data_IF_583677627233
#
_entry.id   IF_583677627233
#
_cell.length_a   1.000
_cell.length_b   1.000
_cell.length_c   1.000
_cell.angle_alpha   90.00
_cell.angle_beta   90.00
_cell.angle_gamma   90.00
#
_symmetry.space_group_name_H-M   'P 1'
#
loop_
_entity.id
_entity.type
_entity.pdbx_description
1 polymer ?
#
# COMPACT_ATOMS: atom_id res chain seq x y z
N UNK A 1 -4.33 -29.47 -1.96
CA UNK A 1 -4.52 -28.75 -3.63
C UNK A 1 -4.06 -27.49 -3.49
N UNK A 2 -2.43 -27.18 -4.01
CA UNK A 2 -1.93 -25.80 -4.41
C UNK A 2 -2.64 -25.49 -5.40
N UNK A 3 -3.62 -24.34 -5.78
CA UNK A 3 -3.85 -23.85 -6.65
C UNK A 3 -2.74 -22.63 -7.18
N UNK A 4 -2.25 -23.17 -8.22
CA UNK A 4 -0.82 -22.19 -9.32
C UNK A 4 -1.97 -20.88 -9.00
N UNK A 5 -0.61 -19.72 -8.70
CA UNK A 5 -1.32 -18.31 -9.09
C UNK A 5 -1.00 -18.35 -10.60
N UNK A 6 -2.36 -17.64 -11.23
CA UNK A 6 -1.14 -16.86 -12.77
C UNK A 6 -1.67 -15.96 -13.00
N UNK A 7 -0.79 -15.36 -14.52
CA UNK A 7 -1.53 -14.18 -14.83
C UNK A 7 -2.05 -13.92 -16.00
N UNK A 8 -2.28 -13.16 -16.29
CA UNK A 8 -2.84 -12.67 -17.82
C UNK A 8 -2.26 -11.31 -18.29
N UNK A 9 -1.89 -11.50 -19.70
CA UNK A 9 -1.23 -10.63 -20.56
C UNK A 9 -1.68 -10.69 -22.01
N UNK A 10 -2.46 -9.04 -22.11
CA UNK A 10 -3.02 -8.97 -23.11
C UNK A 10 -2.61 -7.40 -24.21
N UNK A 11 -2.32 -8.38 -25.36
CA UNK A 11 -1.84 -7.61 -26.25
C UNK A 11 -2.36 -7.13 -27.58
N UNK A 12 -2.75 -5.86 -28.34
CA UNK A 12 -3.36 -4.96 -29.51
C UNK A 12 -2.71 -5.03 -30.43
N UNK A 13 -3.21 -5.31 -31.39
CA UNK A 13 -2.35 -4.54 -32.70
C UNK A 13 -3.33 -3.01 -33.26
N UNK A 14 -3.82 -2.55 -31.76
CA UNK A 14 -4.73 -1.17 -31.99
C UNK A 14 -3.68 -0.32 -31.41
N UNK A 15 -3.83 1.19 -31.05
CA UNK A 15 -2.38 1.92 -30.66
C UNK A 15 -2.98 2.12 -29.29
N UNK A 16 -4.18 1.68 -28.50
CA UNK A 16 -4.16 1.23 -27.04
C UNK A 16 -4.85 0.51 -26.36
N UNK A 17 -4.59 -0.01 -25.34
CA UNK A 17 -4.91 -1.03 -24.34
C UNK A 17 -5.52 -0.04 -22.85
N UNK A 18 -6.25 -0.42 -22.47
CA UNK A 18 -6.74 -0.26 -20.84
C UNK A 18 -7.45 -1.04 -20.44
N UNK A 19 -7.23 -1.42 -19.32
CA UNK A 19 -8.07 -2.91 -18.37
C UNK A 19 -7.63 -2.37 -16.75
N UNK A 20 -9.26 -3.52 -16.65
CA UNK A 20 -9.02 -3.61 -15.19
C UNK A 20 -9.18 -5.21 -14.56
N UNK A 21 -8.79 -5.18 -13.67
CA UNK A 21 -8.86 -6.90 -13.29
C UNK A 21 -9.48 -6.60 -12.24
N UNK A 22 -10.59 -7.98 -11.42
CA UNK A 22 -11.48 -7.60 -10.11
C UNK A 22 -11.02 -8.81 -9.84
N UNK A 23 -10.65 -9.22 -8.77
CA UNK A 23 -10.72 -10.58 -7.36
C UNK A 23 -11.69 -10.96 -7.12
N UNK A 24 -12.48 -11.96 -6.77
CA UNK A 24 -13.66 -11.82 -6.14
C UNK A 24 -13.39 -13.22 -5.07
N UNK A 25 -13.71 -12.88 -3.67
CA UNK A 25 -13.69 -14.05 -2.66
C UNK A 25 -15.38 -14.66 -2.25
N UNK A 26 -15.61 -15.46 -2.00
CA UNK A 26 -17.08 -16.13 -0.97
C UNK A 26 -17.61 -14.73 -0.57
N UNK A 27 -17.03 -13.74 -0.31
CA UNK A 27 -17.86 -12.66 0.61
C UNK A 27 -17.02 -11.37 0.31
N UNK A 28 -16.42 -10.89 -0.86
CA UNK A 28 -15.63 -10.13 -0.74
C UNK A 28 -15.38 -9.84 -2.18
N UNK A 29 -14.47 -8.39 -2.83
CA UNK A 29 -14.21 -8.86 -3.81
C UNK A 29 -13.60 -6.95 -3.71
N UNK A 30 -12.27 -7.37 -4.75
CA UNK A 30 -11.35 -5.93 -5.43
C UNK A 30 -11.46 -5.81 -6.06
N UNK A 31 -10.51 -4.55 -6.96
CA UNK A 31 -9.95 -4.04 -8.38
C UNK A 31 -9.10 -3.45 -8.25
N UNK A 32 -8.49 -3.81 -9.88
CA UNK A 32 -7.02 -2.41 -9.87
C UNK A 32 -7.03 -2.20 -11.08
N UNK A 33 -6.40 -1.34 -11.80
CA UNK A 33 -6.11 -0.85 -13.10
C UNK A 33 -5.00 -1.49 -13.63
N UNK A 34 -5.56 -1.97 -15.04
CA UNK A 34 -4.57 -3.36 -15.05
C UNK A 34 -3.22 -2.56 -15.37
N UNK A 35 -1.88 -3.50 -15.50
CA UNK A 35 -0.94 -2.98 -15.16
C UNK A 35 -0.11 -2.91 -16.80
N UNK A 36 0.93 -2.00 -17.23
CA UNK A 36 1.10 -2.23 -18.66
C UNK A 36 2.63 -2.28 -18.18
N UNK A 37 3.69 -2.32 -19.63
CA UNK A 37 5.09 -2.03 -20.12
C UNK A 37 5.47 -0.87 -19.07
N UNK A 38 4.81 0.27 -19.00
CA UNK A 38 5.29 1.77 -18.03
C UNK A 38 5.19 1.68 -16.49
N UNK A 39 4.69 0.77 -15.89
CA UNK A 39 4.79 0.06 -14.47
C UNK A 39 5.70 -0.79 -14.38
N UNK A 40 6.10 -1.23 -15.65
CA UNK A 40 7.41 -1.99 -14.82
C UNK A 40 8.84 -1.91 -14.09
N UNK A 41 9.20 -2.29 -13.22
CA UNK A 41 10.18 -2.10 -12.28
C UNK A 41 11.25 -3.59 -12.00
N UNK A 42 12.60 -3.28 -11.93
CA UNK A 42 13.55 -3.87 -10.91
C UNK A 42 13.52 -4.19 -9.39
N UNK A 43 12.84 -3.05 -9.43
CA UNK A 43 12.42 -2.44 -7.36
C UNK A 43 11.00 -2.52 -7.43
N UNK A 44 9.70 -2.83 -6.62
CA UNK A 44 8.86 -2.61 -7.12
C UNK A 44 8.27 -2.45 -5.10
N UNK A 45 7.47 -1.59 -4.43
CA UNK A 45 7.04 -1.16 -3.61
C UNK A 45 5.79 -1.07 -2.91
N UNK A 46 5.15 -1.69 -1.68
CA UNK A 46 3.63 -1.66 -1.44
C UNK A 46 3.83 -1.05 -0.24
N UNK A 47 3.43 0.66 -0.12
CA UNK A 47 3.70 1.22 1.08
C UNK A 47 2.42 0.93 2.21
N UNK A 48 1.34 -0.45 1.65
CA UNK A 48 -0.07 -0.45 2.42
C UNK A 48 0.43 -1.92 2.96
N UNK A 49 1.19 -2.73 4.10
CA UNK A 49 0.64 -4.17 4.10
C UNK A 49 0.92 -4.29 5.77
N UNK A 50 -0.07 -5.17 5.67
CA UNK A 50 -0.67 -5.59 7.55
C UNK A 50 -0.55 -6.95 7.91
N UNK A 51 -0.63 -7.20 9.32
CA UNK A 51 -0.52 -8.82 10.12
C UNK A 51 -1.04 -8.50 11.66
N UNK A 52 -2.17 -8.51 11.03
CA UNK A 52 -3.15 -8.46 12.45
C UNK A 52 -4.05 -9.76 12.88
N UNK A 53 -3.90 -10.37 14.14
CA UNK A 53 -4.33 -11.22 14.59
C UNK A 53 -5.22 -10.50 15.37
N UNK A 54 -6.42 -11.28 15.79
CA UNK A 54 -7.83 -10.80 16.90
C UNK A 54 -7.14 -11.17 18.04
N UNK A 55 -6.40 -11.87 18.28
CA UNK A 55 -5.39 -12.34 19.56
C UNK A 55 -3.96 -13.06 19.23
N UNK A 56 -3.36 -12.99 19.81
CA UNK A 56 -1.57 -14.09 19.79
C UNK A 56 -2.14 -15.67 19.26
N UNK A 57 -3.27 -15.82 20.22
CA UNK A 57 -3.72 -17.04 20.29
C UNK A 57 -4.50 -17.75 19.29
N UNK A 58 -5.26 -16.79 18.12
CA UNK A 58 -6.34 -16.93 17.60
C UNK A 58 -5.55 -17.35 16.41
N UNK A 59 -6.29 -18.63 15.59
CA UNK A 59 -6.49 -18.35 14.00
C UNK A 59 -6.81 -17.61 13.68
N UNK A 60 -7.71 -16.59 13.59
CA UNK A 60 -8.38 -15.53 13.34
C UNK A 60 -7.24 -14.23 12.99
N UNK A 61 -7.69 -14.06 11.65
CA UNK A 61 -6.48 -12.34 11.04
C UNK A 61 -7.83 -11.65 10.98
N UNK A 62 -7.73 -10.45 11.34
CA UNK A 62 -8.59 -9.27 11.32
C UNK A 62 -8.35 -8.49 10.56
N UNK A 63 -6.74 -8.20 10.07
CA UNK A 63 -6.74 -7.55 9.07
C UNK A 63 -5.10 -8.41 8.56
N UNK A 64 -4.80 -8.76 7.33
CA UNK A 64 -3.69 -9.10 6.40
C UNK A 64 -3.54 -8.97 5.07
N UNK A 65 -2.22 -8.70 4.91
CA UNK A 65 -2.37 -8.80 3.02
C UNK A 65 -1.73 -9.50 2.25
N UNK A 66 -1.78 -9.70 0.85
CA UNK A 66 -1.05 -10.15 0.13
C UNK A 66 -0.48 -9.32 -0.91
N UNK A 67 0.64 -10.30 -1.68
CA UNK A 67 1.11 -9.26 -2.93
C UNK A 67 1.27 -10.56 -3.76
N UNK A 68 0.97 -10.19 -4.94
CA UNK A 68 1.17 -11.11 -6.58
C UNK A 68 2.10 -10.24 -7.01
N UNK A 69 3.00 -10.89 -7.22
CA UNK A 69 3.96 -10.44 -8.13
C UNK A 69 4.56 -11.24 -9.46
N UNK A 70 4.38 -10.72 -10.43
CA UNK A 70 4.64 -11.30 -11.96
C UNK A 70 5.99 -10.68 -12.44
N UNK A 71 6.62 -12.00 -13.20
CA UNK A 71 7.77 -11.83 -13.71
C UNK A 71 7.18 -11.63 -15.52
N UNK A 72 7.91 -10.75 -15.44
CA UNK A 72 7.38 -10.43 -17.07
C UNK A 72 8.54 -11.07 -17.89
N UNK A 73 9.50 -11.15 -17.69
CA UNK A 73 10.71 -11.60 -18.80
C UNK A 73 9.92 -12.64 -19.24
N UNK A 74 9.88 -13.35 -20.06
CA UNK A 74 9.54 -15.01 -20.48
C UNK A 74 10.61 -15.76 -20.66
N UNK A 75 11.91 -15.74 -20.38
CA UNK A 75 12.91 -16.48 -20.34
C UNK A 75 13.45 -16.66 -19.16
N UNK A 76 13.43 -15.90 -18.83
CA UNK A 76 14.81 -15.70 -17.48
C UNK A 76 13.58 -15.64 -16.28
N UNK A 77 14.02 -16.45 -15.23
CA UNK A 77 13.38 -16.38 -13.84
C UNK A 77 14.20 -15.16 -12.94
N UNK A 78 13.50 -15.14 -12.23
CA UNK A 78 13.83 -14.00 -11.30
C UNK A 78 13.88 -14.25 -9.83
N UNK A 79 15.23 -14.08 -9.49
CA UNK A 79 15.37 -14.06 -7.79
C UNK A 79 15.22 -13.36 -7.19
N UNK A 80 13.95 -12.93 -6.31
CA UNK A 80 14.29 -11.35 -5.69
C UNK A 80 14.17 -11.69 -4.46
N UNK A 81 14.50 -10.58 -3.82
CA UNK A 81 14.42 -10.11 -2.35
C UNK A 81 13.35 -9.26 -1.67
N UNK A 82 12.92 -9.63 -1.33
CA UNK A 82 11.40 -9.00 -0.75
C UNK A 82 11.59 -9.03 1.00
N UNK A 83 11.42 -7.49 1.13
CA UNK A 83 12.17 -6.68 2.16
C UNK A 83 10.54 -6.13 3.01
N UNK A 84 10.45 -6.14 4.22
CA UNK A 84 9.09 -5.95 5.21
C UNK A 84 9.47 -4.90 6.44
N UNK A 85 9.36 -3.65 5.73
CA UNK A 85 9.87 -2.93 6.42
C UNK A 85 8.71 -2.11 7.67
N UNK A 86 8.29 -2.24 9.23
CA UNK A 86 7.70 -1.92 10.09
C UNK A 86 7.85 -0.21 10.05
N UNK A 87 6.33 0.12 10.22
CA UNK A 87 5.76 1.44 10.18
C UNK A 87 6.40 1.80 10.88
N UNK A 88 6.93 3.56 11.30
CA UNK A 88 7.32 4.45 12.20
C UNK A 88 8.83 3.59 12.67
N UNK A 89 9.21 2.82 12.33
CA UNK A 89 10.71 2.48 12.40
C UNK A 89 11.53 3.59 11.62
N UNK A 90 12.26 4.20 11.70
CA UNK A 90 12.91 5.25 10.79
C UNK A 90 14.35 4.70 10.74
N UNK A 91 14.91 3.49 11.35
CA UNK A 91 16.04 2.63 11.30
C UNK A 91 16.28 2.48 9.91
N UNK A 92 15.55 2.27 8.83
CA UNK A 92 15.59 1.39 7.77
C UNK A 92 16.11 0.29 7.54
N UNK A 93 16.04 -0.77 8.97
CA UNK A 93 16.39 -1.91 9.00
C UNK A 93 14.87 -2.40 8.68
N UNK A 94 14.96 -3.83 7.43
CA UNK A 94 13.82 -4.79 7.27
C UNK A 94 13.35 -5.65 8.47
N UNK A 95 12.27 -5.75 9.08
CA UNK A 95 11.99 -7.14 10.23
C UNK A 95 11.82 -8.29 9.61
N UNK A 96 11.67 -8.23 8.47
CA UNK A 96 11.56 -9.64 7.53
C UNK A 96 12.03 -9.28 6.23
N UNK A 97 13.14 -10.25 5.87
CA UNK A 97 13.39 -10.45 4.47
C UNK A 97 13.27 -12.14 3.91
N UNK A 98 12.63 -12.03 3.09
CA UNK A 98 12.42 -13.46 2.16
C UNK A 98 13.09 -13.37 1.13
N UNK A 99 13.77 -14.41 0.57
CA UNK A 99 14.55 -14.86 -1.27
C UNK A 99 13.63 -15.81 -1.58
N UNK A 100 13.11 -15.41 -2.79
CA UNK A 100 12.90 -16.53 -3.30
C UNK A 100 12.71 -16.28 -4.82
N UNK A 101 11.86 -16.69 -5.58
CA UNK A 101 12.02 -16.72 -6.98
C UNK A 101 10.81 -16.75 -7.92
N UNK A 102 10.82 -15.75 -8.60
CA UNK A 102 9.58 -16.05 -9.89
C UNK A 102 9.77 -16.39 -11.28
N UNK A 103 9.29 -17.39 -11.27
CA UNK A 103 9.40 -18.38 -12.61
C UNK A 103 9.20 -17.22 -14.06
N UNK A 104 10.17 -17.56 -15.18
CA UNK A 104 10.16 -16.88 -15.98
C UNK A 104 8.43 -17.16 -16.73
N UNK A 105 7.96 -15.96 -17.06
CA UNK A 105 6.49 -15.23 -17.25
C UNK A 105 5.71 -15.44 -16.67
N UNK A 106 6.04 -16.15 -15.17
CA UNK A 106 5.02 -16.52 -14.30
C UNK A 106 4.88 -15.25 -13.18
N UNK A 107 3.72 -15.62 -12.00
CA UNK A 107 3.44 -14.94 -11.22
C UNK A 107 3.82 -16.01 -9.64
N UNK A 108 3.90 -15.39 -8.41
CA UNK A 108 3.81 -15.86 -7.22
C UNK A 108 3.10 -14.71 -5.94
N UNK A 109 2.29 -15.48 -5.91
CA UNK A 109 1.68 -14.90 -4.71
C UNK A 109 2.31 -14.91 -2.89
N UNK A 110 2.47 -13.62 -1.99
CA UNK A 110 3.03 -14.02 -0.74
C UNK A 110 1.87 -13.35 0.63
N UNK A 111 1.81 -14.21 1.31
CA UNK A 111 0.29 -13.74 1.99
C UNK A 111 0.27 -13.63 3.17
N UNK A 112 0.41 -12.63 4.27
CA UNK A 112 0.69 -12.52 5.61
C UNK A 112 0.21 -13.40 6.40
N UNK A 113 -1.38 -14.23 5.88
CA UNK A 113 -1.27 -14.74 6.49
C UNK A 113 -1.29 -16.21 6.93
N UNK A 114 -0.91 -16.60 5.42
CA UNK A 114 -1.10 -18.36 4.88
C UNK A 114 -0.04 -19.06 4.02
N UNK A 115 0.60 -17.61 3.33
CA UNK A 115 2.34 -17.67 3.02
C UNK A 115 2.22 -17.96 1.76
N UNK A 116 0.99 -18.53 1.10
CA UNK A 116 0.78 -18.71 -0.37
C UNK A 116 2.33 -19.17 -1.24
N UNK A 117 2.64 -18.45 -1.68
CA UNK A 117 4.11 -19.34 -2.88
C UNK A 117 4.73 -19.97 -1.57
N UNK A 118 5.10 -18.88 -0.27
CA UNK A 118 5.73 -19.84 0.75
C UNK A 118 5.45 -20.29 1.88
N UNK A 119 6.22 -20.88 2.72
CA UNK A 119 5.33 -21.43 4.38
C UNK A 119 4.99 -19.94 4.67
N UNK A 120 3.82 -20.38 5.75
CA UNK A 120 3.24 -19.23 6.41
C UNK A 120 4.10 -19.32 7.56
N UNK A 121 5.16 -19.87 7.92
CA UNK A 121 5.91 -19.34 9.07
C UNK A 121 7.18 -18.21 9.34
N UNK A 122 7.29 -18.17 7.30
CA UNK A 122 8.12 -17.13 7.11
C UNK A 122 7.34 -16.03 7.14
N UNK A 123 6.55 -15.40 8.14
CA UNK A 123 5.95 -14.09 8.37
C UNK A 123 5.57 -14.42 9.79
N UNK A 124 6.40 -15.61 10.77
CA UNK A 124 6.26 -15.16 12.16
C UNK A 124 6.67 -14.09 12.19
N UNK A 125 8.33 -13.77 12.38
CA UNK A 125 9.00 -12.63 12.75
C UNK A 125 8.42 -11.45 12.57
N UNK A 126 7.46 -10.91 11.82
CA UNK A 126 6.26 -10.01 11.55
C UNK A 126 5.20 -10.15 13.04
N UNK A 127 5.63 -11.39 13.72
CA UNK A 127 4.85 -11.14 15.42
C UNK A 127 3.33 -11.20 14.80
N UNK A 128 1.71 -10.83 15.45
CA UNK A 128 0.57 -10.82 15.28
C UNK A 128 -0.01 -9.31 15.37
N UNK A 129 0.40 -8.13 15.42
CA UNK A 129 0.12 -7.10 15.46
C UNK A 129 1.17 -6.01 14.37
N UNK A 130 1.40 -6.17 13.19
CA UNK A 130 2.51 -5.35 12.36
C UNK A 130 1.03 -4.84 10.91
N UNK A 131 2.22 -3.74 10.65
CA UNK A 131 1.56 -2.98 9.96
C UNK A 131 3.23 -2.21 9.46
N UNK A 132 3.20 -1.55 7.88
CA UNK A 132 4.11 -1.24 7.29
C UNK A 132 4.59 -1.43 5.71
N UNK A 133 5.48 -1.47 4.98
CA UNK A 133 5.70 -1.62 3.58
C UNK A 133 6.29 -2.94 3.17
N UNK A 134 6.38 -2.92 2.36
CA UNK A 134 7.28 -3.58 1.43
C UNK A 134 8.17 -3.37 0.56
N UNK A 135 9.14 -3.47 0.18
CA UNK A 135 10.00 -3.53 -0.81
C UNK A 135 10.33 -4.93 -1.72
N UNK A 136 10.58 -5.24 -3.09
CA UNK A 136 10.98 -6.15 -3.62
C UNK A 136 12.08 -5.88 -4.62
N UNK A 137 12.87 -6.37 -4.66
CA UNK A 137 14.40 -6.05 -5.53
C UNK A 137 14.55 -7.49 -6.43
N UNK A 138 14.46 -7.15 -7.82
CA UNK A 138 14.94 -8.64 -8.62
C UNK A 138 16.77 -8.37 -8.82
N UNK A 139 17.26 -9.31 -8.59
CA UNK A 139 18.76 -9.36 -8.37
C UNK A 139 19.17 -9.55 -9.64
N UNK A 140 18.45 -9.81 -11.03
CA UNK A 140 18.98 -9.60 -12.27
C UNK A 140 18.58 -8.97 -12.98
N UNK A 141 17.71 -7.93 -12.65
CA UNK A 141 17.19 -6.62 -13.11
C UNK A 141 16.00 -7.45 -14.02
N UNK A 142 15.17 -8.40 -13.73
CA UNK A 142 14.49 -8.71 -14.44
C UNK A 142 13.13 -7.78 -14.39
N UNK A 143 12.74 -7.10 -14.87
CA UNK A 143 11.01 -6.65 -14.97
C UNK A 143 9.89 -7.68 -14.26
N UNK A 144 9.51 -6.68 -13.13
CA UNK A 144 8.63 -7.05 -12.39
C UNK A 144 7.45 -6.56 -12.55
N UNK A 145 5.93 -6.58 -12.25
CA UNK A 145 4.84 -5.81 -12.08
C UNK A 145 4.26 -6.60 -10.99
N UNK A 146 3.20 -5.82 -10.20
CA UNK A 146 2.65 -6.79 -9.34
C UNK A 146 1.38 -5.81 -8.69
N UNK A 147 0.36 -6.57 -7.56
CA UNK A 147 -0.20 -6.27 -6.62
C UNK A 147 -0.40 -5.84 -5.46
N UNK A 148 -0.52 -5.22 -4.73
CA UNK A 148 -0.98 -5.26 -3.04
C UNK A 148 -2.33 -5.40 -2.88
N UNK A 149 -2.58 -6.26 -1.99
CA UNK A 149 -4.07 -6.65 -1.46
C UNK A 149 -4.26 -6.44 0.11
N UNK A 150 -5.08 -5.64 0.25
CA UNK A 150 -5.58 -5.26 1.72
C UNK A 150 -6.92 -6.35 2.26
N UNK A 151 -7.05 -7.09 3.36
CA UNK A 151 -7.84 -8.22 3.27
C UNK A 151 -8.49 -7.63 4.96
N UNK A 152 -9.71 -7.04 4.95
CA UNK A 152 -10.26 -6.73 6.62
C UNK A 152 -10.83 -8.20 6.67
N UNK A 153 -10.26 -9.16 7.27
CA UNK A 153 -10.91 -10.32 7.51
C UNK A 153 -11.87 -10.99 7.90
N UNK A 154 -12.18 -10.35 9.73
CA UNK A 154 -13.48 -10.32 9.77
C UNK A 154 -14.80 -9.24 9.74
N UNK A 155 -14.47 -8.29 8.75
CA UNK A 155 -15.36 -7.86 8.02
C UNK A 155 -15.73 -7.63 6.76
N UNK A 156 -15.26 -9.10 6.68
CA UNK A 156 -15.41 -9.22 4.71
C UNK A 156 -15.04 -8.16 3.29
N UNK A 157 -14.32 -7.30 3.71
CA UNK A 157 -13.92 -6.53 3.03
C UNK A 157 -12.80 -6.19 1.90
N UNK A 158 -12.27 -6.04 0.85
CA UNK A 158 -10.73 -6.44 0.49
C UNK A 158 -10.87 -4.83 -0.36
N UNK A 159 -9.42 -4.52 -0.51
CA UNK A 159 -8.78 -3.51 -1.90
C UNK A 159 -7.84 -4.14 -2.29
N UNK A 160 -7.75 -3.54 -3.42
CA UNK A 160 -6.14 -3.84 -4.23
C UNK A 160 -5.64 -2.50 -5.06
N UNK A 161 -4.52 -2.77 -4.91
CA UNK A 161 -3.57 -1.41 -5.71
C UNK A 161 -2.52 -1.98 -6.07
N UNK A 162 -2.05 -1.46 -7.38
CA UNK A 162 -0.49 -1.55 -8.11
C UNK A 162 0.70 -1.40 -6.88
N UNK A 163 1.36 -2.26 -7.22
CA UNK A 163 2.26 -1.94 -7.05
C UNK A 163 3.23 -1.19 -7.53
N UNK A 164 3.93 -0.14 -7.14
CA UNK A 164 4.79 0.46 -7.88
C UNK A 164 6.20 0.77 -7.73
N UNK A 165 6.85 1.27 -9.02
CA UNK A 165 8.66 1.03 -9.38
C UNK A 165 8.67 2.42 -9.03
N UNK A 166 10.06 2.65 -9.31
CA UNK A 166 10.80 4.34 -9.22
C UNK A 166 10.57 5.46 -9.80
N UNK A 167 9.66 4.39 -11.39
CA UNK A 167 9.38 5.37 -12.03
C UNK A 167 7.84 6.03 -11.71
N UNK A 168 7.17 5.53 -10.65
CA UNK A 168 6.16 6.08 -10.14
C UNK A 168 6.18 7.21 -8.90
N UNK A 169 7.34 7.47 -8.34
CA UNK A 169 7.77 8.01 -7.47
C UNK A 169 7.52 10.05 -7.74
N UNK A 170 7.00 10.79 -7.09
CA UNK A 170 7.36 11.92 -7.06
C UNK A 170 7.33 13.05 -5.35
N UNK A 171 7.69 14.17 -6.12
CA UNK A 171 7.81 15.40 -4.53
C UNK A 171 6.52 15.47 -4.24
N UNK A 172 5.35 15.44 -5.10
CA UNK A 172 4.06 15.81 -5.09
C UNK A 172 3.00 14.94 -5.59
N UNK A 173 2.61 14.62 -4.61
CA UNK A 173 1.51 13.47 -4.59
C UNK A 173 -0.27 13.72 -4.44
N UNK A 174 -0.62 13.74 -5.50
CA UNK A 174 -2.38 14.13 -5.05
C UNK A 174 -3.35 12.61 -4.55
N UNK A 175 -4.39 12.70 -3.83
CA UNK A 175 -4.80 11.73 -3.00
C UNK A 175 -6.77 12.00 -3.26
N UNK A 176 -7.36 12.02 -4.39
CA UNK A 176 -8.67 13.32 -4.73
C UNK A 176 -9.16 12.38 -4.11
N UNK A 177 -9.56 11.58 -3.00
CA UNK A 177 -10.61 10.81 -2.52
C UNK A 177 -10.52 10.42 -0.28
N UNK A 178 -10.77 11.47 0.59
CA UNK A 178 -10.44 10.84 1.16
C UNK A 178 -12.25 11.47 2.56
N UNK A 179 -12.02 11.00 3.27
CA UNK A 179 -13.68 10.72 4.00
C UNK A 179 -13.01 11.24 5.46
N UNK A 180 -13.82 11.48 6.23
CA UNK A 180 -13.96 11.76 7.76
C UNK A 180 -15.75 11.63 8.48
N UNK A 181 -16.14 10.61 8.14
CA UNK A 181 -17.90 10.80 8.26
C UNK A 181 -18.41 10.34 9.32
N UNK A 182 -18.66 10.18 10.52
CA UNK A 182 -20.05 9.84 11.33
C UNK A 182 -21.05 10.58 11.36
N UNK A 183 -22.07 9.39 10.98
CA UNK A 183 -23.51 9.34 10.66
C UNK A 183 -24.04 8.78 12.22
N UNK A 184 -25.13 9.56 12.73
CA UNK A 184 -26.27 9.47 13.95
C UNK A 184 -24.81 8.92 15.09
N UNK A 185 -23.59 9.21 15.58
CA UNK A 185 -22.76 8.74 16.30
C UNK A 185 -22.22 8.06 16.27
N UNK A 186 -22.10 7.51 15.01
CA UNK A 186 -21.16 6.00 14.26
C UNK A 186 -20.85 6.22 13.04
N UNK A 187 -19.27 5.71 13.00
CA UNK A 187 -18.28 5.89 11.71
C UNK A 187 -18.94 4.98 10.41
N UNK A 188 -19.83 5.68 9.50
CA UNK A 188 -20.17 5.72 8.29
C UNK A 188 -18.74 5.27 7.03
N UNK A 189 -18.02 6.42 7.43
CA UNK A 189 -17.13 6.24 6.22
C UNK A 189 -15.23 6.90 6.86
N UNK A 190 -14.61 6.50 6.68
CA UNK A 190 -12.63 7.07 7.03
C UNK A 190 -11.62 6.43 6.09
N UNK A 191 -10.44 7.31 5.71
CA UNK A 191 -9.73 7.26 5.34
C UNK A 191 -8.12 6.50 5.73
N UNK A 192 -7.29 6.18 5.08
CA UNK A 192 -6.04 5.85 5.75
C UNK A 192 -5.19 5.84 4.82
N UNK A 193 -3.92 6.72 4.62
CA UNK A 193 -3.07 6.82 3.83
C UNK A 193 -1.58 6.57 4.22
N UNK A 194 -0.90 5.79 4.08
CA UNK A 194 0.17 5.34 4.08
C UNK A 194 1.05 6.36 2.82
N UNK A 195 1.98 6.61 3.46
CA UNK A 195 3.18 7.55 2.98
C UNK A 195 4.82 6.60 2.87
N UNK A 196 5.16 6.63 1.94
CA UNK A 196 6.80 5.84 1.62
C UNK A 196 7.52 6.75 1.08
N UNK A 197 8.70 6.84 1.65
CA UNK A 197 9.76 7.36 1.10
C UNK A 197 10.63 6.01 0.46
N UNK A 198 10.74 6.18 -0.87
CA UNK A 198 11.32 5.40 -1.63
C UNK A 198 12.74 5.38 -2.04
N UNK A 199 12.83 6.49 -2.35
CA UNK A 199 14.52 7.19 -2.59
C UNK A 199 15.45 6.97 -1.17
N UNK A 200 16.93 7.50 -1.91
CA UNK A 200 17.97 6.91 -0.76
C UNK A 200 18.10 8.03 -0.06
N UNK A 201 17.35 9.26 0.13
CA UNK A 201 17.62 10.66 0.74
C UNK A 201 16.65 10.06 1.98
N UNK A 202 16.52 10.69 3.49
CA UNK A 202 15.27 11.28 4.63
C UNK A 202 14.98 12.12 4.08
N UNK A 203 13.55 12.33 4.01
CA UNK A 203 13.14 13.66 4.13
C UNK A 203 12.54 13.92 5.43
N UNK A 204 12.92 15.29 5.93
CA UNK A 204 12.91 15.84 6.81
C UNK A 204 11.12 16.16 7.15
N UNK A 205 10.70 15.70 8.24
CA UNK A 205 9.52 15.98 8.46
C UNK A 205 8.88 17.99 8.60
N UNK A 206 10.12 18.60 8.39
CA UNK A 206 9.97 20.04 8.49
C UNK A 206 9.43 20.18 7.04
N UNK A 207 10.64 19.60 5.61
CA UNK A 207 10.23 19.73 4.95
C UNK A 207 8.78 18.73 3.75
N UNK A 208 7.98 18.54 4.91
CA UNK A 208 6.97 17.75 4.52
C UNK A 208 6.00 18.25 4.58
N UNK A 209 4.85 18.28 3.40
CA UNK A 209 3.92 18.93 4.22
C UNK A 209 2.40 17.87 4.00
N UNK A 210 1.31 17.65 4.17
CA UNK A 210 0.31 16.86 4.17
C UNK A 210 -0.47 18.13 3.89
N UNK A 211 -1.60 18.40 3.30
CA UNK A 211 -2.34 19.37 3.40
C UNK A 211 -4.17 18.50 2.41
N UNK A 212 -4.98 18.72 3.53
CA UNK A 212 -5.88 18.23 3.43
C UNK A 212 -7.28 19.05 3.01
N UNK A 213 -8.04 18.94 1.79
CA UNK A 213 -8.64 20.23 1.08
C UNK A 213 -10.34 19.70 0.88
N UNK A 214 -11.02 20.56 1.20
CA UNK A 214 -12.45 19.97 1.06
C UNK A 214 -13.10 19.84 -0.69
N UNK A 215 -13.89 19.74 -0.67
CA UNK A 215 -14.58 19.87 -1.67
C UNK A 215 -14.48 21.22 -3.09
N UNK A 216 -15.00 22.12 -2.37
CA UNK A 216 -14.39 23.55 -2.90
C UNK A 216 -12.82 23.90 -2.65
N UNK A 217 -11.82 23.21 -2.92
CA UNK A 217 -10.60 23.40 -2.82
C UNK A 217 -10.14 24.16 -1.44
N UNK A 218 -10.63 24.36 -0.76
CA UNK A 218 -10.24 25.13 0.75
C UNK A 218 -9.51 23.90 1.56
N UNK A 219 -8.30 24.28 1.92
CA UNK A 219 -7.45 23.88 3.39
C UNK A 219 -8.06 23.60 4.19
N UNK A 220 -8.58 22.43 4.69
CA UNK A 220 -9.14 22.48 6.10
C UNK A 220 -8.22 21.97 7.15
N UNK A 221 -7.27 21.46 7.05
CA UNK A 221 -5.96 21.24 7.66
C UNK A 221 -4.66 20.79 6.73
N UNK A 222 -3.73 21.38 7.64
CA UNK A 222 -2.03 20.73 7.33
C UNK A 222 -1.55 20.24 8.25
N UNK A 223 -0.43 19.40 7.75
CA UNK A 223 0.14 19.16 8.42
C UNK A 223 1.45 18.85 8.49
N UNK A 224 2.71 19.13 9.02
CA UNK A 224 3.94 19.73 8.59
C UNK A 224 4.61 19.33 9.97
N UNK A 225 6.21 19.40 9.79
CA UNK A 225 7.51 19.48 10.94
C UNK A 225 6.46 18.52 12.57
N UNK A 226 6.64 19.32 13.52
CA UNK A 226 5.72 18.00 14.20
C UNK A 226 4.93 17.87 14.54
N UNK A 227 4.08 18.07 13.87
CA UNK A 227 2.61 17.70 13.61
C UNK A 227 2.38 16.03 12.97
N UNK A 228 3.71 16.18 11.90
CA UNK A 228 4.00 14.62 11.55
C UNK A 228 4.63 13.81 12.92
N UNK A 229 4.60 12.06 12.28
CA UNK A 229 5.35 10.95 12.97
C UNK A 229 6.62 11.33 12.96
N UNK A 230 7.35 11.81 12.45
CA UNK A 230 8.71 11.86 12.44
C UNK A 230 9.13 12.47 10.82
N UNK A 231 10.65 12.09 11.13
CA UNK A 231 11.47 11.92 9.51
C UNK A 231 11.29 10.32 9.17
N UNK A 232 11.09 10.89 7.80
CA UNK A 232 10.67 9.92 6.73
C UNK A 232 12.01 9.32 5.98
N UNK A 233 12.73 8.22 6.75
CA UNK A 233 14.26 7.58 5.85
C UNK A 233 13.81 6.70 5.12
N UNK A 234 14.84 6.62 4.14
CA UNK A 234 14.75 5.50 3.04
C UNK A 234 13.91 3.71 3.62
N UNK A 235 13.07 4.04 2.59
CA UNK A 235 11.79 2.38 2.99
C UNK A 235 11.27 2.91 3.45
N UNK A 236 11.10 4.07 4.76
CA UNK A 236 10.11 4.36 6.21
C UNK A 236 8.91 4.47 5.41
N UNK A 237 8.08 4.41 6.06
CA UNK A 237 6.73 4.80 5.91
C UNK A 237 6.00 5.05 6.81
N UNK A 238 4.45 5.84 7.42
CA UNK A 238 4.07 6.11 8.27
C UNK A 238 2.80 5.93 7.54
N UNK A 239 1.20 6.20 8.49
CA UNK A 239 0.26 6.13 8.15
C UNK A 239 -0.87 7.17 8.85
N UNK A 240 -1.45 7.99 7.88
CA UNK A 240 -2.36 8.62 9.12
C UNK A 240 -3.54 8.21 8.60
N UNK A 241 -4.40 8.09 9.66
CA UNK A 241 -6.26 7.66 9.57
C UNK A 241 -7.07 8.39 10.16
N UNK A 242 -7.82 8.89 9.18
CA UNK A 242 -8.83 10.37 9.77
C UNK A 242 -9.69 9.82 10.73
N UNK A 243 -9.91 8.07 11.58
CA UNK A 243 -10.96 7.78 12.38
C UNK A 243 -9.97 7.78 13.62
N UNK A 244 -9.09 7.44 13.79
CA UNK A 244 -8.09 6.76 14.99
C UNK A 244 -6.68 7.45 14.84
N UNK A 245 -6.19 7.84 13.82
CA UNK A 245 -5.03 9.03 14.18
C UNK A 245 -3.67 8.17 13.34
N UNK A 246 -4.27 6.75 13.36
CA UNK A 246 -2.76 6.07 12.86
C UNK A 246 -1.33 6.46 13.33
N UNK A 247 -0.57 6.95 12.82
CA UNK A 247 0.77 6.99 13.77
C UNK A 247 0.77 8.25 14.49
N UNK A 248 -0.33 8.94 13.88
CA UNK A 248 -1.27 10.03 14.84
C UNK A 248 -1.77 10.22 15.84
N UNK A 249 -2.39 11.46 16.71
CA UNK A 249 -3.46 11.40 17.72
C UNK A 249 -4.33 11.06 16.71
N UNK A 250 -5.85 11.04 17.68
CA UNK A 250 -6.89 10.55 16.80
C UNK A 250 -7.65 11.94 16.72
N UNK A 251 -7.33 12.61 17.80
CA UNK A 251 -7.38 14.65 17.94
C UNK A 251 -6.85 15.06 17.35
N UNK A 252 -5.72 14.60 15.87
CA UNK A 252 -4.98 15.45 15.11
C UNK A 252 -5.81 15.64 13.80
N UNK A 253 -7.18 15.24 14.19
CA UNK A 253 -7.83 15.42 12.45
C UNK A 253 -9.56 16.05 13.01
N UNK A 254 -9.89 16.56 14.37
CA UNK A 254 -10.50 17.07 14.41
C UNK A 254 -11.01 18.09 13.87
N UNK A 255 -10.03 19.06 13.16
CA UNK A 255 -10.31 20.29 12.62
C UNK A 255 -11.27 19.38 11.37
N UNK A 256 -10.99 18.34 10.63
CA UNK A 256 -12.09 18.24 9.57
C UNK A 256 -13.45 17.99 9.79
N UNK A 257 -13.97 17.96 11.68
CA UNK A 257 -15.29 17.37 11.84
C UNK A 257 -15.47 16.40 11.44
N UNK A 258 -16.98 15.77 11.62
CA UNK A 258 -17.86 15.25 11.27
C UNK A 258 -18.12 14.26 10.21
N UNK A 259 -18.37 15.51 9.00
CA UNK A 259 -18.42 15.41 7.69
C UNK A 259 -17.96 15.01 6.44
N UNK A 260 -16.39 15.18 6.84
CA UNK A 260 -15.67 15.64 5.92
C UNK A 260 -15.69 14.94 4.53
N UNK A 261 -15.41 15.43 3.28
CA UNK A 261 -15.08 14.61 1.90
C UNK A 261 -13.82 15.49 1.06
N UNK A 262 -13.09 15.07 0.78
CA UNK A 262 -12.03 16.01 0.11
C UNK A 262 -11.01 15.33 -0.53
N UNK A 263 -10.13 15.68 -0.63
CA UNK A 263 -8.43 15.15 -0.64
C UNK A 263 -7.44 15.42 0.13
N UNK A 264 -6.26 15.00 -0.46
CA UNK A 264 -4.94 15.14 0.32
C UNK A 264 -3.76 15.96 -0.82
N UNK A 265 -3.35 16.56 -0.49
CA UNK A 265 -1.92 17.01 -1.45
C UNK A 265 -0.54 16.95 -0.45
N UNK A 266 0.22 15.57 -0.74
CA UNK A 266 1.87 15.82 -0.21
C UNK A 266 2.76 16.43 -0.93
N UNK A 267 3.25 17.42 -0.24
CA UNK A 267 4.38 17.61 -1.08
C UNK A 267 5.99 17.55 -0.35
N UNK A 268 6.90 16.90 -0.56
CA UNK A 268 7.87 17.01 0.05
C UNK A 268 9.10 18.26 -1.26
N UNK A 269 10.62 17.89 -0.22
CA UNK A 269 11.52 18.30 -1.10
C UNK A 269 11.51 17.89 -2.66
N UNK A 270 12.29 19.14 -3.37
CA UNK A 270 11.88 18.97 -4.89
C UNK A 270 13.06 17.64 -4.96
N UNK A 271 12.61 16.60 -5.80
CA UNK A 271 13.48 15.49 -6.31
C UNK A 271 13.25 14.27 -5.21
N UNK A 272 12.71 14.62 -3.79
CA UNK A 272 11.81 13.31 -3.14
C UNK A 272 11.31 12.37 -3.99
N UNK A 273 11.22 11.11 -3.69
CA UNK A 273 10.94 9.91 -3.76
C UNK A 273 9.74 9.28 -3.25
N UNK A 274 8.88 10.19 -3.38
CA UNK A 274 7.38 9.54 -2.35
C UNK A 274 6.45 8.87 -3.28
N UNK A 275 5.54 7.73 -2.31
CA UNK A 275 4.98 7.02 -3.01
C UNK A 275 3.54 6.82 -1.98
N UNK A 276 2.25 6.69 -2.19
CA UNK A 276 1.09 6.80 -1.45
C UNK A 276 0.30 5.39 -1.85
N UNK A 277 -0.47 4.93 -0.88
CA UNK A 277 -2.12 4.13 -0.84
C UNK A 277 -2.71 4.68 0.05
N UNK A 278 -3.99 4.84 -0.53
CA UNK A 278 -5.17 5.33 -0.06
C UNK A 278 -5.79 4.27 0.55
N UNK A 279 -6.30 4.25 1.77
CA UNK A 279 -7.57 3.23 1.79
C UNK A 279 -9.06 3.85 2.67
N UNK A 280 -9.50 3.41 1.72
CA UNK A 280 -11.09 4.39 1.87
C UNK A 280 -12.09 3.05 3.15
N UNK A 281 -12.16 3.29 3.62
CA UNK A 281 -13.20 2.10 4.84
C UNK A 281 -14.74 2.46 4.62
N UNK A 282 -15.62 2.21 4.69
CA UNK A 282 -17.19 2.43 4.51
C UNK A 282 -17.51 0.91 5.91
N UNK A 283 -18.63 1.14 6.17
CA UNK A 283 -19.26 0.46 7.17
C UNK A 283 -19.70 -0.70 6.38
N UNK A 284 -19.42 -1.22 5.23
CA UNK A 284 -19.81 -2.50 4.31
C UNK A 284 -19.23 -2.78 3.24
N UNK A 285 -17.70 -2.00 3.06
CA UNK A 285 -16.81 -2.48 2.14
C UNK A 285 -15.63 -1.77 2.18
N UNK A 286 -14.22 -1.82 1.33
CA UNK A 286 -13.20 -1.14 1.66
C UNK A 286 -13.15 -0.59 -0.34
N UNK A 287 -12.31 0.41 -0.11
CA UNK A 287 -11.47 0.32 -1.37
C UNK A 287 -10.05 0.77 -0.83
N UNK A 288 -8.91 0.57 -2.12
CA UNK A 288 -8.02 0.85 -1.58
C UNK A 288 -6.93 1.57 -3.37
N UNK A 289 -6.66 2.65 -3.57
CA UNK A 289 -5.95 3.06 -4.47
C UNK A 289 -4.71 3.94 -4.34
N UNK A 290 -3.50 3.60 -5.54
CA UNK A 290 -1.96 4.48 -5.15
C UNK A 290 -2.77 5.93 -5.46
N UNK A 291 -1.76 6.79 -4.55
CA UNK A 291 -1.20 8.66 -4.70
C UNK A 291 -1.01 8.10 -6.27
N UNK A 292 -1.53 10.00 -6.41
CA UNK A 292 -0.77 10.07 -8.29
C UNK A 292 0.51 11.32 -8.13
N UNK A 293 1.34 10.79 -8.17
CA UNK A 293 2.62 11.81 -9.06
C UNK A 293 2.54 12.58 -9.39
N UNK A 294 3.10 13.74 -9.60
CA UNK A 294 2.97 15.15 -10.47
C UNK A 294 4.80 15.05 -10.97
#
# INVERSE_FOLDING_TARGET
>A
DSVADGSITATSSGPLLAGASTAAWSNRAAAYQALTSADQGTVLYAPSHFRFKLNASDAEYTLFSAINIQNTDPNNDAPITVEYFTRGDTSGTPALTINTTVPAGSAIGLNTKNGASVAASEFDPLGTSWDGSVKITSDNNIPLIGTGITNWGTAGYAGMYALVSDSSASSKIFIPAQYRRVVSGSWAQWSAINLQNIGTTTVAASDLTVTYIDQAGNTVATFNGTSLPGDLASGAAFGMNTRNGGDLSSSSFNSLGESFIGGIIVEGPAGSKLVAVNNIIYSNRASVYNGVGQ
#
